data_IF_377619335510
#
_entry.id   IF_377619335510
#
_cell.length_a   1.000
_cell.length_b   1.000
_cell.length_c   1.000
_cell.angle_alpha   90.00
_cell.angle_beta   90.00
_cell.angle_gamma   90.00
#
_symmetry.space_group_name_H-M   'P 1'
#
loop_
_entity.id
_entity.type
_entity.pdbx_description
1 polymer ?
#
# COMPACT_ATOMS: atom_id res chain seq x y z
N UNK A 1 -20.29 -30.83 4.32
CA UNK A 1 -19.86 -29.17 3.47
C UNK A 1 -20.52 -29.27 1.99
N UNK A 2 -21.07 -28.01 2.00
CA UNK A 2 -21.94 -27.50 0.69
C UNK A 2 -20.71 -27.73 0.13
N UNK A 3 -21.17 -28.26 -1.53
CA UNK A 3 -20.22 -27.78 -2.05
C UNK A 3 -19.71 -26.24 -3.14
N UNK A 4 -18.70 -25.92 -2.94
CA UNK A 4 -18.59 -24.48 -3.16
C UNK A 4 -18.82 -24.35 -4.98
N UNK A 5 -20.15 -23.59 -5.18
CA UNK A 5 -20.63 -23.27 -6.55
C UNK A 5 -19.52 -22.86 -7.16
N UNK A 6 -19.75 -22.45 -8.67
CA UNK A 6 -18.57 -22.13 -9.74
C UNK A 6 -18.68 -20.11 -9.05
N UNK A 7 -19.72 -19.64 -8.66
CA UNK A 7 -19.32 -17.81 -8.28
C UNK A 7 -18.66 -17.98 -7.05
N UNK A 8 -19.22 -18.80 -6.04
CA UNK A 8 -17.98 -18.73 -4.61
C UNK A 8 -16.52 -18.73 -4.78
N UNK A 9 -16.23 -19.91 -5.73
CA UNK A 9 -15.14 -19.33 -6.30
C UNK A 9 -14.25 -18.49 -7.05
N UNK A 10 -15.40 -18.13 -7.83
CA UNK A 10 -14.69 -16.76 -8.80
C UNK A 10 -14.84 -15.56 -7.81
N UNK A 11 -15.73 -15.48 -6.59
CA UNK A 11 -15.47 -14.36 -5.89
C UNK A 11 -14.21 -14.28 -5.01
N UNK A 12 -14.20 -15.63 -4.42
CA UNK A 12 -12.87 -15.89 -4.11
C UNK A 12 -11.27 -15.25 -4.19
N UNK A 13 -11.52 -16.01 -5.85
CA UNK A 13 -10.37 -15.55 -6.94
C UNK A 13 -9.94 -14.21 -7.22
N UNK A 14 -11.16 -13.37 -7.20
CA UNK A 14 -10.88 -12.02 -7.61
C UNK A 14 -10.62 -11.38 -6.21
N UNK A 15 -10.77 -11.72 -4.67
CA UNK A 15 -10.42 -11.24 -3.30
C UNK A 15 -9.05 -11.70 -3.07
N UNK A 16 -8.60 -12.39 -3.64
CA UNK A 16 -7.29 -13.56 -3.25
C UNK A 16 -6.34 -12.87 -4.15
N UNK A 17 -6.90 -12.69 -5.73
CA UNK A 17 -5.86 -11.39 -6.60
C UNK A 17 -5.83 -10.34 -5.67
N UNK A 18 -6.71 -9.34 -5.29
CA UNK A 18 -6.64 -7.99 -4.81
C UNK A 18 -5.48 -8.26 -3.45
N UNK A 19 -5.89 -9.39 -2.81
CA UNK A 19 -5.11 -9.37 -1.32
C UNK A 19 -3.28 -9.76 -1.16
N UNK A 20 -3.11 -10.54 -2.38
CA UNK A 20 -1.98 -11.60 -3.01
C UNK A 20 -1.20 -10.30 -3.55
N UNK A 21 -1.88 -9.89 -4.63
CA UNK A 21 -0.99 -8.87 -5.31
C UNK A 21 -1.22 -7.91 -4.84
N UNK A 22 -2.38 -6.59 -4.57
CA UNK A 22 -1.93 -5.89 -3.48
C UNK A 22 -1.91 -6.22 -1.81
N UNK A 23 -2.76 -5.59 -0.94
CA UNK A 23 -2.31 -5.79 0.32
C UNK A 23 -4.23 -6.54 1.10
N UNK A 24 -3.64 -7.69 1.55
CA UNK A 24 -4.83 -8.62 1.98
C UNK A 24 -5.78 -7.25 3.60
N UNK A 25 -5.15 -6.31 3.80
CA UNK A 25 -5.51 -5.42 4.82
C UNK A 25 -6.62 -4.68 4.26
N UNK A 26 -6.52 -4.35 2.68
CA UNK A 26 -7.08 -3.19 2.22
C UNK A 26 -8.15 -4.03 1.03
N UNK A 27 -8.52 -5.51 1.50
CA UNK A 27 -9.51 -6.02 0.65
C UNK A 27 -10.42 -6.95 2.05
N UNK A 28 -11.44 -6.63 1.85
CA UNK A 28 -12.44 -6.83 2.91
C UNK A 28 -13.71 -8.24 1.78
N UNK A 29 -14.11 -8.94 3.24
CA UNK A 29 -15.26 -9.81 2.93
C UNK A 29 -16.25 -9.07 2.65
N UNK A 30 -17.60 -10.16 2.90
CA UNK A 30 -18.65 -9.01 2.49
C UNK A 30 -19.51 -9.00 4.16
N UNK A 31 -19.67 -7.89 4.04
CA UNK A 31 -20.16 -7.62 5.56
C UNK A 31 -21.80 -7.55 5.49
N UNK A 32 -21.66 -8.57 6.67
CA UNK A 32 -23.75 -8.85 7.42
C UNK A 32 -24.26 -7.97 7.61
N UNK A 33 -25.37 -7.90 6.63
CA UNK A 33 -26.72 -7.13 7.53
C UNK A 33 -27.91 -8.00 7.79
N UNK A 34 -28.63 -7.56 8.76
CA UNK A 34 -29.97 -8.28 8.82
C UNK A 34 -31.36 -7.82 8.02
N UNK A 35 -31.19 -8.94 7.54
CA UNK A 35 -32.85 -8.54 6.65
C UNK A 35 -34.00 -9.37 6.97
N UNK A 36 -34.96 -8.54 7.73
CA UNK A 36 -36.05 -9.47 9.04
C UNK A 36 -35.57 -10.80 9.41
N UNK A 37 -35.46 -12.11 9.07
CA UNK A 37 -35.30 -13.18 10.33
C UNK A 37 -33.74 -13.86 9.33
N UNK A 38 -33.30 -13.34 8.29
CA UNK A 38 -31.84 -13.95 7.48
C UNK A 38 -31.31 -12.12 7.69
N UNK A 39 -29.57 -13.34 7.79
CA UNK A 39 -28.47 -12.64 6.92
C UNK A 39 -28.93 -12.65 5.51
N UNK A 40 -27.90 -11.02 4.66
CA UNK A 40 -27.46 -10.56 3.73
C UNK A 40 -26.27 -10.12 3.44
N UNK A 41 -25.81 -10.09 2.73
CA UNK A 41 -24.38 -9.93 2.10
C UNK A 41 -24.93 -9.03 1.42
N UNK A 42 -23.72 -7.95 1.71
CA UNK A 42 -23.38 -6.10 1.10
C UNK A 42 -22.55 -6.46 0.36
N UNK A 43 -23.00 -6.72 -0.70
CA UNK A 43 -21.41 -7.02 -1.93
C UNK A 43 -21.05 -8.23 -2.28
N UNK A 44 -20.06 -8.56 -3.41
CA UNK A 44 -19.79 -9.57 -3.06
C UNK A 44 -17.66 -9.59 -2.37
N UNK A 45 -17.35 -8.41 -1.85
CA UNK A 45 -15.63 -7.83 -1.63
C UNK A 45 -16.25 -6.09 -1.28
N UNK A 46 -14.96 -5.72 -0.58
CA UNK A 46 -15.23 -4.21 -0.82
C UNK A 46 -13.19 -4.34 -0.65
N UNK A 47 -13.15 -3.13 -1.52
CA UNK A 47 -11.38 -2.56 -1.85
C UNK A 47 -11.96 -1.35 -0.68
N UNK A 48 -10.60 -1.14 0.28
CA UNK A 48 -10.66 0.29 1.45
C UNK A 48 -9.48 0.60 1.71
N UNK A 49 -8.66 1.59 1.35
CA UNK A 49 -8.13 2.44 1.80
C UNK A 49 -8.07 3.47 2.25
N UNK A 50 -7.77 4.26 3.70
CA UNK A 50 -8.12 5.60 3.68
C UNK A 50 -9.87 5.83 3.73
N UNK A 51 -10.15 7.16 2.81
CA UNK A 51 -11.04 7.05 2.81
C UNK A 51 -11.84 6.68 1.05
N UNK A 52 -10.92 5.97 0.43
CA UNK A 52 -11.61 5.55 -0.71
C UNK A 52 -11.55 4.18 -0.48
N UNK A 53 -12.42 3.73 -1.76
CA UNK A 53 -12.91 2.41 -1.45
C UNK A 53 -13.17 1.89 -2.67
N UNK A 54 -14.44 1.20 -3.26
CA UNK A 54 -15.21 0.70 -4.01
C UNK A 54 -15.63 -1.11 -3.22
N UNK A 55 -16.89 -1.22 -4.51
CA UNK A 55 -17.52 -2.40 -3.90
C UNK A 55 -17.49 -3.37 -4.96
N UNK A 56 -16.99 -4.35 -4.91
CA UNK A 56 -16.67 -5.26 -5.95
C UNK A 56 -18.56 -6.35 -5.74
N UNK A 57 -18.28 -6.34 -7.56
CA UNK A 57 -19.19 -7.60 -7.49
C UNK A 57 -19.20 -8.56 -8.94
N UNK A 58 -19.15 -10.10 -9.03
CA UNK A 58 -18.19 -10.97 -9.26
C UNK A 58 -19.71 -11.89 -9.63
N UNK A 59 -19.68 -12.04 -10.99
CA UNK A 59 -20.71 -13.30 -12.06
C UNK A 59 -19.93 -13.85 -12.64
N UNK A 60 -19.87 -15.52 -12.17
CA UNK A 60 -19.62 -15.96 -12.96
C UNK A 60 -20.43 -16.56 -14.23
N UNK A 61 -19.75 -17.38 -15.28
CA UNK A 61 -20.09 -18.28 -15.79
C UNK A 61 -19.91 -19.84 -15.56
N UNK A 62 -20.56 -21.05 -15.17
CA UNK A 62 -20.09 -22.29 -15.13
C UNK A 62 -19.24 -22.57 -16.71
N UNK A 63 -18.26 -23.50 -15.98
CA UNK A 63 -17.05 -23.73 -17.05
C UNK A 63 -17.89 -24.52 -18.10
N UNK A 64 -17.64 -26.08 -17.94
CA UNK A 64 -18.72 -26.48 -18.95
C UNK A 64 -19.93 -26.25 -20.11
N UNK A 65 -21.09 -25.57 -19.76
CA UNK A 65 -21.61 -24.74 -20.85
C UNK A 65 -20.97 -23.41 -20.90
N UNK A 66 -20.08 -22.80 -20.49
CA UNK A 66 -19.52 -21.51 -20.89
C UNK A 66 -18.77 -21.86 -21.85
N UNK A 67 -17.68 -23.36 -22.27
CA UNK A 67 -16.35 -23.43 -23.11
C UNK A 67 -17.46 -23.69 -24.26
N UNK A 68 -18.50 -23.70 -24.70
CA UNK A 68 -20.01 -24.70 -25.16
C UNK A 68 -20.66 -23.24 -26.08
N UNK A 69 -20.61 -22.01 -25.46
CA UNK A 69 -20.90 -20.53 -25.78
C UNK A 69 -20.41 -20.39 -27.22
N UNK A 70 -21.03 -20.05 -27.94
CA UNK A 70 -20.30 -18.72 -29.23
C UNK A 70 -20.47 -17.71 -28.69
N UNK A 71 -19.61 -17.09 -29.83
CA UNK A 71 -18.64 -15.75 -29.57
C UNK A 71 -20.74 -14.44 -29.34
N UNK A 72 -21.36 -14.68 -29.74
CA UNK A 72 -22.33 -13.71 -29.39
C UNK A 72 -23.42 -14.48 -28.71
N UNK A 73 -23.37 -15.75 -27.95
CA UNK A 73 -24.15 -16.08 -26.93
C UNK A 73 -23.10 -15.68 -25.31
N UNK A 74 -21.85 -16.08 -25.89
CA UNK A 74 -20.88 -15.36 -24.78
C UNK A 74 -21.41 -13.75 -24.69
N UNK A 75 -20.90 -13.19 -25.52
CA UNK A 75 -20.89 -11.69 -25.18
C UNK A 75 -22.72 -11.25 -24.32
N UNK A 76 -23.77 -11.97 -25.00
CA UNK A 76 -24.86 -11.45 -24.47
C UNK A 76 -25.01 -11.96 -23.32
N UNK A 77 -24.34 -13.07 -22.33
CA UNK A 77 -24.57 -13.66 -21.08
C UNK A 77 -23.77 -12.62 -20.50
N UNK A 78 -22.35 -12.49 -20.55
CA UNK A 78 -21.65 -11.40 -19.65
C UNK A 78 -22.39 -10.10 -19.83
N UNK A 79 -22.86 -9.50 -21.19
CA UNK A 79 -23.93 -8.40 -20.61
C UNK A 79 -25.28 -8.39 -19.64
N UNK A 80 -25.54 -9.26 -19.61
CA UNK A 80 -26.92 -9.60 -18.91
C UNK A 80 -26.38 -9.81 -16.91
N UNK A 81 -24.87 -10.04 -17.12
CA UNK A 81 -24.57 -11.04 -15.94
C UNK A 81 -23.71 -9.22 -15.15
N UNK A 82 -23.33 -7.95 -16.09
CA UNK A 82 -22.89 -6.83 -15.59
C UNK A 82 -24.34 -6.56 -15.13
N UNK A 83 -25.36 -6.26 -16.05
CA UNK A 83 -26.55 -5.66 -15.41
C UNK A 83 -27.13 -5.70 -14.46
N UNK A 84 -26.59 -7.40 -14.19
CA UNK A 84 -27.44 -7.64 -12.65
C UNK A 84 -26.09 -7.40 -11.62
N UNK A 85 -25.02 -7.02 -11.63
CA UNK A 85 -24.34 -6.68 -10.71
C UNK A 85 -23.91 -5.26 -10.76
N UNK A 86 -24.24 -4.65 -11.62
CA UNK A 86 -24.27 -3.05 -11.77
C UNK A 86 -25.48 -2.97 -10.25
N UNK A 87 -26.87 -3.76 -10.46
CA UNK A 87 -27.97 -3.24 -9.86
C UNK A 87 -27.64 -3.86 -8.20
N UNK A 88 -26.97 -4.71 -8.22
CA UNK A 88 -26.18 -5.71 -6.89
C UNK A 88 -25.28 -4.57 -6.38
N UNK A 89 -24.80 -4.36 -7.13
CA UNK A 89 -23.30 -3.17 -6.45
C UNK A 89 -24.35 -1.83 -6.28
N UNK A 90 -25.04 -1.36 -6.90
CA UNK A 90 -25.97 -0.13 -6.02
C UNK A 90 -26.69 -0.39 -4.95
N UNK A 91 -27.40 -1.71 -5.05
CA UNK A 91 -28.29 -1.87 -3.71
C UNK A 91 -27.43 -2.04 -2.48
N UNK A 92 -25.70 -2.41 -2.53
CA UNK A 92 -24.40 -2.63 -1.61
C UNK A 92 -24.03 -1.37 -0.81
N UNK A 93 -24.36 -0.10 -2.19
CA UNK A 93 -23.50 0.98 -1.91
C UNK A 93 -24.93 1.42 -0.85
N UNK A 94 -26.02 1.41 -1.21
CA UNK A 94 -27.20 1.88 -0.79
C UNK A 94 -27.90 1.55 1.32
N UNK A 95 -27.06 0.20 1.20
CA UNK A 95 -27.30 -0.39 2.44
C UNK A 95 -26.31 0.07 3.21
N UNK A 96 -24.91 0.40 2.68
CA UNK A 96 -24.03 1.01 3.43
C UNK A 96 -23.97 2.19 4.37
N UNK A 97 -24.95 2.87 3.22
CA UNK A 97 -25.33 4.79 3.36
C UNK A 97 -26.22 4.62 4.42
N UNK A 98 -27.19 3.49 4.38
CA UNK A 98 -28.62 3.38 5.12
C UNK A 98 -27.70 3.40 7.01
N UNK A 99 -26.89 2.42 6.92
CA UNK A 99 -26.30 1.96 8.38
C UNK A 99 -25.39 3.62 8.78
N UNK A 100 -24.53 3.91 8.08
CA UNK A 100 -23.87 5.24 7.97
C UNK A 100 -24.61 6.08 8.68
N UNK A 101 -26.38 6.66 8.00
CA UNK A 101 -26.65 7.66 8.39
C UNK A 101 -27.59 7.31 9.72
N UNK A 102 -27.97 6.02 10.04
CA UNK A 102 -28.81 5.45 11.07
C UNK A 102 -27.61 5.48 12.33
N UNK A 103 -25.99 5.94 12.19
CA UNK A 103 -25.05 5.81 13.62
C UNK A 103 -25.08 4.83 13.88
N UNK A 104 -24.52 3.74 12.71
CA UNK A 104 -24.68 2.21 13.30
C UNK A 104 -23.88 1.64 12.09
N UNK A 105 -22.49 1.97 11.40
CA UNK A 105 -21.63 1.87 10.67
C UNK A 105 -21.42 0.06 10.49
N UNK A 106 -21.50 -0.39 9.36
CA UNK A 106 -20.82 -1.58 8.99
C UNK A 106 -19.80 -2.31 9.54
N UNK A 107 -19.40 -2.93 10.02
CA UNK A 107 -18.06 -3.73 10.05
C UNK A 107 -17.94 -4.28 8.89
N UNK A 108 -16.62 -3.90 8.59
CA UNK A 108 -15.58 -5.17 7.72
C UNK A 108 -14.74 -6.02 7.85
N UNK A 109 -14.40 -7.26 7.46
CA UNK A 109 -13.51 -7.91 8.14
C UNK A 109 -12.63 -8.40 6.45
N UNK A 110 -10.77 -8.00 6.92
CA UNK A 110 -10.33 -7.75 6.03
C UNK A 110 -9.81 -9.10 5.49
N UNK A 111 -9.54 -9.44 4.63
CA UNK A 111 -8.91 -10.96 4.35
C UNK A 111 -7.55 -11.75 5.18
N UNK A 112 -6.58 -10.72 5.39
CA UNK A 112 -5.31 -10.74 6.07
C UNK A 112 -6.46 -11.49 7.86
N UNK A 113 -7.71 -10.92 8.23
CA UNK A 113 -7.93 -11.77 9.37
C UNK A 113 -7.87 -12.97 9.09
N UNK A 114 -8.03 -14.22 7.62
CA UNK A 114 -8.25 -15.45 7.63
C UNK A 114 -6.71 -15.72 8.02
N UNK A 115 -6.26 -15.28 8.18
CA UNK A 115 -4.16 -15.69 8.16
C UNK A 115 -3.98 -16.10 9.31
N UNK A 116 -4.82 -15.38 10.68
CA UNK A 116 -5.07 -15.58 12.51
C UNK A 116 -6.16 -16.14 12.81
N UNK A 117 -6.54 -17.11 12.56
CA UNK A 117 -8.08 -17.74 12.91
C UNK A 117 -8.24 -17.52 14.44
N UNK A 118 -7.12 -17.71 15.00
CA UNK A 118 -7.04 -17.76 16.64
C UNK A 118 -7.29 -16.71 16.87
N UNK A 119 -6.91 -15.26 16.35
CA UNK A 119 -7.49 -13.70 16.80
C UNK A 119 -8.62 -13.48 16.43
N UNK A 120 -9.28 -13.33 17.41
CA UNK A 120 -10.99 -12.92 17.35
C UNK A 120 -11.18 -11.75 15.71
N UNK A 121 -11.52 -12.30 14.96
CA UNK A 121 -11.75 -11.42 13.94
C UNK A 121 -12.16 -10.09 14.15
N UNK A 122 -13.30 -9.55 14.97
CA UNK A 122 -13.22 -8.56 15.87
C UNK A 122 -12.36 -7.32 15.68
N UNK A 123 -11.10 -7.77 16.19
CA UNK A 123 -10.03 -6.85 16.44
C UNK A 123 -9.43 -6.10 14.97
N UNK A 124 -9.38 -7.21 13.78
CA UNK A 124 -9.29 -6.47 12.47
C UNK A 124 -10.01 -5.92 12.12
N UNK A 125 -11.43 -5.61 12.43
CA UNK A 125 -12.95 -5.16 11.98
C UNK A 125 -12.74 -3.71 11.42
N UNK A 126 -12.75 -3.20 10.24
CA UNK A 126 -12.87 -1.94 10.10
C UNK A 126 -14.35 -1.81 9.92
N UNK A 127 -14.40 -0.19 10.81
CA UNK A 127 -15.92 0.58 10.80
C UNK A 127 -16.06 1.16 9.80
N UNK A 128 -16.50 0.69 8.44
CA UNK A 128 -17.20 1.58 7.61
C UNK A 128 -17.82 3.11 7.91
N UNK A 129 -17.28 4.03 8.64
CA UNK A 129 -17.84 5.17 8.94
C UNK A 129 -17.79 6.37 7.79
N UNK A 130 -16.90 5.95 6.80
CA UNK A 130 -16.84 7.28 5.73
C UNK A 130 -17.72 6.86 4.77
N UNK A 131 -17.71 8.36 4.26
CA UNK A 131 -18.94 8.39 3.27
C UNK A 131 -18.34 7.39 1.97
N UNK A 132 -18.81 6.54 1.63
CA UNK A 132 -19.45 6.34 0.28
C UNK A 132 -19.80 6.61 -1.17
N UNK A 133 -20.07 7.55 -0.98
CA UNK A 133 -21.39 7.82 -2.10
C UNK A 133 -20.70 8.15 -3.09
N UNK A 134 -18.85 8.37 -3.43
CA UNK A 134 -18.36 8.39 -4.50
C UNK A 134 -17.31 6.73 -4.81
N UNK A 135 -17.45 6.08 -3.90
CA UNK A 135 -17.17 4.69 -4.48
C UNK A 135 -17.75 4.03 -5.51
N UNK A 136 -16.35 3.70 -6.54
CA UNK A 136 -16.88 2.79 -7.89
C UNK A 136 -17.60 1.83 -7.48
N UNK A 137 -18.36 1.36 -8.38
CA UNK A 137 -19.00 0.14 -8.71
C UNK A 137 -17.92 -1.19 -9.52
N UNK A 138 -16.97 -2.16 -8.88
CA UNK A 138 -16.13 -2.87 -9.98
C UNK A 138 -16.97 -4.08 -10.01
N UNK A 139 -17.62 -4.64 -11.29
CA UNK A 139 -17.65 -5.59 -11.76
C UNK A 139 -17.11 -6.58 -12.22
N UNK A 140 -16.82 -7.86 -12.06
CA UNK A 140 -15.74 -8.54 -12.28
C UNK A 140 -16.61 -9.44 -12.99
N UNK A 141 -16.07 -10.06 -14.15
CA UNK A 141 -16.65 -11.35 -14.92
C UNK A 141 -15.99 -12.37 -15.23
N UNK A 142 -16.42 -13.62 -14.61
CA UNK A 142 -15.44 -14.32 -14.91
C UNK A 142 -16.45 -15.39 -16.00
N UNK A 143 -15.51 -15.61 -17.46
CA UNK A 143 -16.26 -16.11 -18.76
C UNK A 143 -15.11 -17.18 -19.03
N UNK A 144 -15.74 -18.46 -19.19
CA UNK A 144 -14.48 -19.20 -19.53
C UNK A 144 -14.00 -18.87 -21.09
N UNK A 145 -14.90 -18.17 -21.75
CA UNK A 145 -14.10 -18.03 -23.39
C UNK A 145 -13.69 -16.20 -23.14
N UNK A 146 -13.88 -15.98 -22.26
CA UNK A 146 -13.33 -14.47 -22.13
C UNK A 146 -13.19 -13.47 -23.23
N UNK A 147 -14.84 -13.36 -23.66
CA UNK A 147 -14.77 -12.66 -24.59
C UNK A 147 -14.41 -10.86 -24.83
N UNK A 148 -14.52 -10.85 -26.04
CA UNK A 148 -13.65 -8.92 -26.45
C UNK A 148 -15.33 -8.21 -26.90
N UNK A 149 -15.37 -7.19 -26.17
CA UNK A 149 -16.29 -6.22 -26.57
C UNK A 149 -16.69 -4.87 -26.08
N UNK A 150 -16.81 -4.01 -26.72
CA UNK A 150 -17.35 -2.90 -26.06
C UNK A 150 -18.23 -2.53 -25.33
N UNK A 151 -18.61 -1.94 -24.17
CA UNK A 151 -19.26 -1.73 -22.95
C UNK A 151 -19.72 0.00 -22.78
N UNK A 152 -21.00 0.06 -22.93
CA UNK A 152 -21.12 1.54 -22.23
C UNK A 152 -21.58 1.43 -20.92
N UNK A 153 -21.09 1.99 -19.86
CA UNK A 153 -21.12 1.54 -18.79
C UNK A 153 -21.72 3.07 -18.03
N UNK A 154 -22.67 3.07 -16.83
CA UNK A 154 -22.53 4.03 -15.91
C UNK A 154 -21.50 4.97 -15.37
N UNK A 155 -21.79 6.35 -14.63
CA UNK A 155 -20.42 6.89 -14.21
C UNK A 155 -20.40 5.81 -13.02
N UNK A 156 -19.54 6.11 -12.70
CA UNK A 156 -19.15 5.28 -11.37
C UNK A 156 -19.33 3.86 -11.09
N UNK A 157 -18.73 2.76 -12.35
CA UNK A 157 -19.14 1.79 -12.71
C UNK A 157 -17.75 1.66 -13.46
N UNK A 158 -17.07 0.41 -13.33
CA UNK A 158 -15.86 -0.16 -13.42
C UNK A 158 -16.11 -1.25 -14.44
N UNK A 159 -16.08 -1.95 -15.32
CA UNK A 159 -15.86 -3.42 -15.94
C UNK A 159 -15.03 -3.95 -16.15
N UNK A 160 -14.58 -5.51 -16.00
CA UNK A 160 -13.32 -6.08 -16.30
C UNK A 160 -13.57 -7.36 -16.07
N UNK A 161 -13.07 -8.26 -16.94
CA UNK A 161 -12.37 -9.59 -16.54
C UNK A 161 -12.08 -10.22 -16.02
N UNK A 162 -12.40 -11.13 -15.35
CA UNK A 162 -11.48 -11.58 -13.97
C UNK A 162 -9.98 -11.97 -14.46
N UNK A 163 -9.80 -12.37 -15.77
CA UNK A 163 -8.15 -12.36 -16.31
C UNK A 163 -7.56 -11.17 -16.14
N UNK A 164 -8.08 -10.16 -16.83
CA UNK A 164 -7.70 -8.64 -16.88
C UNK A 164 -7.24 -8.05 -15.49
N UNK A 165 -8.57 -8.74 -14.37
CA UNK A 165 -8.24 -8.19 -13.17
C UNK A 165 -6.95 -8.73 -12.74
N UNK A 166 -6.60 -10.11 -12.97
CA UNK A 166 -5.45 -10.24 -12.22
C UNK A 166 -4.16 -9.77 -13.10
N UNK A 167 -4.24 -9.61 -14.11
CA UNK A 167 -3.13 -8.80 -15.24
C UNK A 167 -3.24 -7.86 -14.29
N UNK A 168 -4.05 -6.76 -14.26
CA UNK A 168 -4.35 -5.68 -13.63
C UNK A 168 -3.95 -4.91 -12.39
N UNK A 169 -3.42 -6.16 -11.36
CA UNK A 169 -3.37 -5.92 -9.90
C UNK A 169 -1.68 -6.66 -9.97
N UNK A 170 -1.26 -7.29 -10.85
CA UNK A 170 0.20 -8.02 -11.49
C UNK A 170 1.10 -6.80 -11.48
N UNK A 171 0.16 -5.61 -12.23
CA UNK A 171 1.07 -4.49 -12.73
C UNK A 171 0.87 -3.02 -12.00
N UNK A 172 0.00 -3.42 -11.35
CA UNK A 172 0.02 -2.24 -9.91
C UNK A 172 0.44 -2.18 -8.75
N UNK A 173 0.01 -3.57 -8.57
CA UNK A 173 0.95 -4.41 -7.43
C UNK A 173 0.74 -3.58 -5.99
N UNK A 174 -0.46 -2.73 -6.15
CA UNK A 174 -1.05 -2.19 -5.23
C UNK A 174 -2.80 -1.76 -4.96
N UNK A 175 -3.13 -1.64 -3.47
CA UNK A 175 -4.88 -1.49 -3.92
C UNK A 175 -5.37 0.13 -4.08
N UNK A 176 -4.14 1.32 -3.16
CA UNK A 176 -4.20 2.18 -3.24
C UNK A 176 -4.06 2.77 -5.11
N UNK A 177 -3.38 2.16 -5.48
CA UNK A 177 -2.75 2.16 -7.11
C UNK A 177 -4.26 2.28 -7.78
N UNK A 178 -4.73 0.83 -7.61
CA UNK A 178 -5.91 0.29 -7.85
C UNK A 178 -7.35 1.28 -8.07
N UNK A 179 -7.34 1.88 -7.20
CA UNK A 179 -8.39 3.11 -6.64
C UNK A 179 -8.37 4.13 -7.62
N UNK A 180 -6.84 4.50 -7.57
CA UNK A 180 -6.35 5.39 -8.08
C UNK A 180 -6.46 5.69 -9.82
N UNK A 181 -6.47 4.02 -10.24
CA UNK A 181 -6.52 3.75 -11.52
C UNK A 181 -7.81 3.61 -11.78
N UNK A 182 -9.30 3.33 -11.07
CA UNK A 182 -10.66 3.57 -11.71
C UNK A 182 -11.01 5.13 -11.49
N UNK A 183 -10.15 5.96 -10.80
CA UNK A 183 -10.42 7.57 -10.88
C UNK A 183 -9.97 7.85 -12.28
N UNK A 184 -8.46 7.29 -12.76
CA UNK A 184 -8.25 8.22 -13.92
C UNK A 184 -8.57 7.35 -15.25
N UNK A 185 -9.32 6.23 -15.27
CA UNK A 185 -10.48 5.48 -15.94
C UNK A 185 -11.49 6.26 -16.29
N UNK A 186 -12.05 6.64 -14.91
CA UNK A 186 -13.47 7.44 -15.12
C UNK A 186 -13.02 8.81 -15.57
N UNK A 187 -11.84 9.56 -15.51
CA UNK A 187 -11.75 11.03 -15.90
C UNK A 187 -11.25 10.59 -17.69
N UNK A 188 -10.62 9.90 -17.94
CA UNK A 188 -9.75 9.66 -19.72
C UNK A 188 -11.28 9.78 -20.60
N UNK A 189 -12.17 9.49 -20.12
CA UNK A 189 -13.78 9.19 -21.22
C UNK A 189 -13.21 8.15 -22.52
N UNK A 190 -12.13 7.05 -21.76
CA UNK A 190 -12.17 5.86 -22.83
C UNK A 190 -13.12 4.85 -22.81
N UNK A 191 -13.31 4.39 -23.91
CA UNK A 191 -14.50 3.25 -23.79
C UNK A 191 -14.01 1.76 -23.00
N UNK A 192 -14.82 1.94 -22.40
CA UNK A 192 -14.98 0.21 -21.39
C UNK A 192 -14.94 -1.04 -22.54
N UNK A 193 -13.83 -1.80 -22.54
CA UNK A 193 -13.76 -3.04 -23.68
C UNK A 193 -13.20 -3.66 -22.37
N UNK A 194 -14.11 -4.65 -22.18
CA UNK A 194 -14.29 -6.88 -21.64
C UNK A 194 -13.25 -6.78 -22.65
N UNK A 195 -11.74 -7.34 -21.51
CA UNK A 195 -10.90 -8.22 -22.11
C UNK A 195 -10.11 -7.56 -22.87
N UNK A 196 -9.97 -5.93 -22.43
CA UNK A 196 -9.18 -5.13 -23.26
C UNK A 196 -8.05 -4.21 -22.32
N UNK A 197 -8.74 -4.72 -20.80
CA UNK A 197 -7.69 -3.90 -19.97
C UNK A 197 -6.73 -3.29 -20.10
N UNK A 198 -5.65 -4.43 -20.12
CA UNK A 198 -4.16 -4.37 -20.76
C UNK A 198 -3.76 -3.13 -21.55
N UNK A 199 -4.41 -3.01 -22.69
CA UNK A 199 -4.15 -1.93 -23.88
C UNK A 199 -5.12 -0.61 -22.87
N UNK A 200 -6.05 -0.13 -22.42
CA UNK A 200 -6.12 0.37 -21.50
C UNK A 200 -5.07 1.11 -20.76
N UNK A 201 -4.83 0.04 -20.07
CA UNK A 201 -3.29 0.46 -18.62
C UNK A 201 -2.37 0.89 -19.75
N UNK A 202 -1.96 0.54 -20.48
CA UNK A 202 -0.55 0.81 -21.49
C UNK A 202 -0.74 2.28 -21.87
N UNK A 203 -2.42 2.25 -22.24
CA UNK A 203 -1.97 4.15 -23.37
C UNK A 203 -2.49 4.60 -22.57
N UNK A 204 -2.99 4.35 -20.96
CA UNK A 204 -3.64 5.42 -19.86
C UNK A 204 -1.73 5.31 -19.08
N UNK A 205 -1.10 4.60 -18.81
CA UNK A 205 0.48 4.76 -18.64
C UNK A 205 1.56 5.62 -19.51
N UNK A 206 1.17 5.49 -20.90
CA UNK A 206 2.11 6.56 -21.48
C UNK A 206 1.74 7.79 -21.69
N UNK A 207 0.11 8.25 -21.67
CA UNK A 207 -0.20 9.18 -21.42
C UNK A 207 0.45 10.09 -20.52
N UNK A 208 0.02 9.45 -18.95
CA UNK A 208 0.71 10.03 -17.64
C UNK A 208 2.20 9.93 -17.69
N UNK A 209 3.18 9.45 -18.71
CA UNK A 209 4.31 9.48 -18.22
C UNK A 209 4.59 10.75 -19.42
N UNK A 210 4.24 10.65 -20.62
CA UNK A 210 4.31 12.36 -21.19
C UNK A 210 3.78 13.45 -20.57
N UNK A 211 3.02 13.37 -19.89
CA UNK A 211 2.52 14.57 -19.26
C UNK A 211 3.57 15.18 -17.92
N UNK A 212 4.17 14.04 -17.34
CA UNK A 212 5.10 14.37 -16.32
C UNK A 212 6.20 14.46 -16.69
N UNK A 213 6.63 13.75 -18.36
CA UNK A 213 8.15 14.23 -18.57
C UNK A 213 8.01 15.73 -18.78
N UNK A 214 7.10 16.49 -19.53
CA UNK A 214 6.92 17.83 -19.84
C UNK A 214 6.52 18.94 -18.68
N UNK A 215 6.45 18.61 -17.41
CA UNK A 215 6.03 19.40 -16.20
C UNK A 215 7.15 18.86 -15.30
N UNK A 216 7.79 18.60 -14.96
CA UNK A 216 9.04 18.61 -14.32
C UNK A 216 9.45 17.13 -14.03
N UNK A 217 11.44 17.06 -14.15
CA UNK A 217 11.65 15.54 -13.56
C UNK A 217 11.83 14.73 -11.76
N UNK A 218 10.63 15.75 -11.81
CA UNK A 218 10.43 14.90 -9.92
C UNK A 218 8.70 14.42 -10.12
N UNK A 219 8.19 14.51 -10.92
CA UNK A 219 7.09 13.60 -10.91
C UNK A 219 6.75 12.37 -11.12
N UNK A 220 6.38 11.42 -10.48
CA UNK A 220 6.45 9.51 -10.74
C UNK A 220 5.30 9.26 -11.33
N UNK A 221 4.99 8.64 -12.22
CA UNK A 221 3.44 8.31 -12.94
C UNK A 221 3.37 7.37 -11.70
N UNK A 222 1.83 7.14 -11.69
CA UNK A 222 1.35 6.09 -10.68
C UNK A 222 1.30 5.19 -11.05
N UNK A 223 1.42 5.19 -12.68
CA UNK A 223 1.32 3.69 -13.92
C UNK A 223 2.65 3.82 -14.46
N UNK A 224 3.37 2.44 -14.33
CA UNK A 224 4.44 2.48 -15.07
C UNK A 224 4.71 0.70 -15.42
N UNK A 225 5.55 0.69 -16.01
CA UNK A 225 6.03 -0.99 -16.21
C UNK A 225 6.92 -1.12 -15.45
N UNK A 226 7.65 -0.60 -14.71
CA UNK A 226 8.54 -0.43 -14.08
C UNK A 226 8.76 -2.09 -13.23
N UNK A 227 7.76 -2.39 -12.74
CA UNK A 227 7.43 -3.55 -11.73
C UNK A 227 7.60 -4.58 -12.38
N UNK A 228 7.35 -4.54 -13.87
CA UNK A 228 7.46 -5.82 -14.62
C UNK A 228 9.48 -5.97 -15.13
N UNK A 229 9.79 -4.70 -15.14
CA UNK A 229 11.00 -4.19 -15.64
C UNK A 229 11.81 -4.62 -14.89
N UNK A 230 11.52 -4.80 -13.11
CA UNK A 230 12.62 -5.00 -11.93
C UNK A 230 11.45 -5.32 -10.54
N UNK A 231 11.08 -6.71 -11.37
CA UNK A 231 10.63 -7.42 -9.87
C UNK A 231 11.43 -7.77 -8.87
N UNK A 232 12.62 -7.86 -8.96
CA UNK A 232 13.39 -8.01 -7.59
C UNK A 232 13.32 -6.84 -6.45
N UNK A 233 13.45 -5.59 -6.86
CA UNK A 233 13.43 -4.55 -6.35
C UNK A 233 12.02 -4.31 -6.01
N UNK A 234 10.96 -4.08 -6.45
CA UNK A 234 9.45 -4.19 -6.44
C UNK A 234 9.63 -5.25 -4.81
N UNK A 235 10.12 -6.44 -4.76
CA UNK A 235 10.04 -7.25 -4.42
C UNK A 235 10.49 -7.26 -2.73
N UNK A 236 11.38 -6.44 -2.68
CA UNK A 236 12.42 -5.77 -1.52
C UNK A 236 11.42 -4.80 -0.91
N UNK A 237 11.19 -4.00 -1.76
CA UNK A 237 9.53 -3.46 -1.21
C UNK A 237 8.87 -3.56 -0.53
N UNK A 238 8.10 -4.33 -1.26
CA UNK A 238 7.09 -5.74 -0.79
C UNK A 238 7.16 -6.33 0.38
N UNK A 239 8.79 -6.47 0.84
CA UNK A 239 9.01 -6.98 1.77
C UNK A 239 8.67 -6.41 2.86
N UNK A 240 8.98 -5.44 2.59
CA UNK A 240 8.47 -4.36 4.05
C UNK A 240 6.92 -4.22 4.31
N UNK A 241 6.40 -4.55 3.75
CA UNK A 241 4.60 -4.23 3.99
C UNK A 241 4.43 -5.44 4.02
N UNK A 242 5.08 -6.77 3.88
CA UNK A 242 4.47 -8.18 4.17
C UNK A 242 4.87 -8.23 6.15
N UNK A 243 6.30 -7.15 6.24
CA UNK A 243 7.06 -7.89 7.24
C UNK A 243 6.45 -6.75 8.62
N UNK A 244 5.33 -5.43 7.95
CA UNK A 244 4.20 -4.82 9.19
C UNK A 244 3.81 -6.31 9.82
N UNK A 245 3.26 -6.60 10.30
CA UNK A 245 2.32 -8.16 10.50
C UNK A 245 3.31 -9.24 11.05
N UNK A 246 4.71 -9.20 10.80
CA UNK A 246 5.26 -10.23 11.43
C UNK A 246 5.51 -9.98 12.96
N UNK A 247 4.57 -8.71 13.49
CA UNK A 247 4.80 -8.57 14.89
C UNK A 247 3.52 -9.05 15.43
N UNK A 248 3.01 -9.95 15.88
CA UNK A 248 2.18 -11.11 16.71
C UNK A 248 2.90 -11.61 17.29
N UNK A 249 3.15 -12.07 18.73
CA UNK A 249 3.60 -11.14 19.87
C UNK A 249 4.84 -11.25 20.06
N UNK A 250 6.30 -10.88 19.57
CA UNK A 250 7.26 -10.56 20.01
C UNK A 250 8.10 -9.07 20.12
N UNK A 251 6.82 -8.77 19.83
CA UNK A 251 7.54 -7.08 20.17
C UNK A 251 6.32 -6.39 20.60
N UNK A 252 6.22 -5.06 21.34
CA UNK A 252 5.14 -4.26 21.95
C UNK A 252 3.99 -3.93 21.11
N UNK A 253 2.66 -4.51 20.90
CA UNK A 253 1.66 -3.73 20.87
C UNK A 253 1.14 -2.80 19.70
N UNK A 254 1.61 -3.38 18.47
CA UNK A 254 0.85 -2.40 17.39
C UNK A 254 -0.51 -2.63 16.88
N UNK A 255 -1.20 -1.72 16.98
CA UNK A 255 -2.88 -1.88 16.69
C UNK A 255 -2.41 -2.57 15.32
N UNK A 256 -4.09 -2.97 15.18
CA UNK A 256 -4.65 -3.13 13.94
C UNK A 256 -4.63 -1.85 12.86
N UNK A 257 -5.01 -0.71 13.70
CA UNK A 257 -5.27 0.55 13.01
C UNK A 257 -4.01 1.03 12.41
N UNK A 258 -2.93 0.94 13.36
CA UNK A 258 -1.44 1.27 13.12
C UNK A 258 -0.73 0.70 12.13
N UNK A 259 -1.24 -0.44 11.74
CA UNK A 259 -0.94 -1.17 11.05
C UNK A 259 -1.68 -1.15 9.75
N UNK A 260 -2.80 -0.32 9.50
CA UNK A 260 -3.32 0.11 8.24
C UNK A 260 -2.66 1.42 8.18
N UNK A 261 -2.62 1.84 8.95
CA UNK A 261 -2.14 3.40 8.56
C UNK A 261 -0.32 3.18 8.41
N UNK A 262 0.25 2.25 8.54
CA UNK A 262 1.90 2.20 8.27
C UNK A 262 1.56 1.80 6.48
N UNK A 263 0.30 0.49 6.21
CA UNK A 263 -0.09 -0.41 5.12
C UNK A 263 -0.11 1.11 4.46
N UNK A 264 -1.22 2.01 4.34
CA UNK A 264 -1.23 3.27 3.71
C UNK A 264 -0.45 3.84 3.08
N UNK A 265 0.34 4.40 4.41
CA UNK A 265 1.84 4.88 3.85
C UNK A 265 2.40 4.59 2.50
N UNK A 266 2.88 3.01 3.13
CA UNK A 266 3.44 2.08 1.74
C UNK A 266 2.54 1.95 0.37
N UNK A 267 1.66 1.78 0.56
CA UNK A 267 0.87 1.38 -0.69
C UNK A 267 0.44 2.70 -1.54
N UNK A 268 0.40 3.06 -0.99
CA UNK A 268 -0.46 4.98 -1.80
C UNK A 268 1.43 5.39 -1.92
N UNK A 269 1.99 4.72 -3.18
CA UNK A 269 2.86 5.33 -3.34
C UNK A 269 3.08 5.00 -5.00
N UNK A 270 3.74 5.57 -5.86
CA UNK A 270 4.22 4.66 -7.88
C UNK A 270 5.01 3.65 -7.31
N UNK A 271 4.19 3.13 -8.25
CA UNK A 271 5.34 1.38 -8.64
C UNK A 271 6.51 1.93 -9.21
N UNK A 272 6.80 3.14 -9.79
CA UNK A 272 8.16 3.68 -10.43
C UNK A 272 8.77 3.71 -8.74
N UNK A 273 7.99 4.78 -8.02
CA UNK A 273 8.79 4.48 -6.60
C UNK A 273 9.04 3.43 -5.59
N UNK A 274 8.42 2.81 -5.55
CA UNK A 274 8.28 1.14 -5.33
C UNK A 274 9.85 0.71 -5.72
N UNK A 275 9.79 0.21 -6.80
CA UNK A 275 11.07 -0.14 -7.16
C UNK A 275 12.04 0.58 -7.41
N UNK A 276 12.01 1.98 -7.63
CA UNK A 276 13.38 2.67 -7.35
C UNK A 276 13.78 2.38 -5.60
N UNK A 277 12.73 2.51 -4.80
CA UNK A 277 13.03 2.24 -2.84
C UNK A 277 13.98 1.15 -3.05
N UNK A 278 12.80 0.17 -3.48
CA UNK A 278 13.91 -1.48 -3.41
C UNK A 278 15.08 -1.33 -3.84
N UNK A 279 15.42 -0.74 -4.99
CA UNK A 279 16.97 -0.82 -5.63
C UNK A 279 17.90 -0.37 -4.37
N UNK A 280 17.11 1.06 -4.20
CA UNK A 280 17.74 2.05 -3.18
C UNK A 280 18.24 1.06 -1.59
N UNK A 281 16.72 0.36 -1.08
CA UNK A 281 17.00 -0.68 -0.23
C UNK A 281 18.53 -1.49 -0.30
N UNK A 282 18.12 -2.25 -1.12
CA UNK A 282 19.65 -2.75 -1.27
C UNK A 282 21.25 -2.70 -1.61
N UNK A 283 21.11 -1.24 -2.07
CA UNK A 283 22.45 -0.58 -2.24
C UNK A 283 22.43 -0.56 -0.44
N UNK A 284 21.46 0.01 0.43
CA UNK A 284 21.86 0.20 1.73
C UNK A 284 22.66 -0.82 2.44
N UNK A 285 21.45 -2.31 2.36
CA UNK A 285 21.92 -3.62 3.05
C UNK A 285 23.19 -4.07 2.34
N UNK A 286 23.95 -3.68 1.07
CA UNK A 286 24.90 -4.00 0.59
C UNK A 286 26.16 -2.86 1.36
N UNK A 287 25.61 -1.91 1.43
CA UNK A 287 26.84 -1.03 2.39
C UNK A 287 26.99 -1.34 3.60
N UNK A 288 25.81 -1.72 4.30
CA UNK A 288 26.72 -2.41 5.35
C UNK A 288 27.05 -3.94 5.51
N UNK A 289 26.71 -4.69 4.79
CA UNK A 289 27.85 -5.90 4.50
C UNK A 289 29.19 -5.56 4.41
N UNK A 290 29.92 -4.85 3.69
CA UNK A 290 30.88 -3.94 2.93
C UNK A 290 31.78 -3.16 4.46
N UNK A 291 30.75 -2.33 4.62
CA UNK A 291 31.57 -1.43 5.97
C UNK A 291 31.19 -2.25 7.02
N UNK A 292 30.52 -3.22 7.96
CA UNK A 292 29.93 -3.69 9.06
C UNK A 292 29.56 -2.46 9.54
N UNK A 293 29.53 -1.61 9.15
CA UNK A 293 28.46 0.15 9.76
C UNK A 293 27.12 0.32 9.34
N UNK A 294 26.32 0.69 10.43
CA UNK A 294 24.45 0.97 10.17
C UNK A 294 24.85 2.03 9.22
N UNK A 295 23.98 1.24 7.60
CA UNK A 295 23.56 1.95 6.48
C UNK A 295 22.33 2.04 7.01
N UNK A 296 21.74 3.68 6.43
CA UNK A 296 20.84 4.94 6.76
C UNK A 296 20.40 5.71 5.13
N UNK A 297 19.23 6.10 5.23
CA UNK A 297 18.88 7.30 4.78
C UNK A 297 17.20 7.76 4.55
N UNK A 298 17.16 8.26 3.30
CA UNK A 298 15.40 8.05 3.01
C UNK A 298 15.57 8.35 1.35
N UNK A 299 13.84 7.81 1.36
CA UNK A 299 12.72 8.53 0.01
C UNK A 299 11.74 8.81 0.36
N UNK A 300 10.99 10.02 -0.48
CA UNK A 300 10.57 10.50 -0.65
C UNK A 300 9.82 10.87 -1.61
N UNK A 301 8.49 10.46 -1.62
CA UNK A 301 7.07 11.26 -2.51
C UNK A 301 6.10 11.80 -2.17
N UNK A 302 6.19 13.21 -2.43
CA UNK A 302 5.25 14.01 -2.01
C UNK A 302 5.66 14.20 -0.72
N UNK A 303 4.63 14.51 0.27
CA UNK A 303 4.64 15.06 1.50
C UNK A 303 4.70 13.75 2.45
N UNK A 304 5.32 12.77 1.73
CA UNK A 304 5.69 11.33 2.59
C UNK A 304 7.07 11.23 2.48
N UNK A 305 7.61 10.56 3.76
CA UNK A 305 9.15 10.43 3.83
C UNK A 305 9.25 9.34 4.40
N UNK A 306 10.09 8.02 3.72
CA UNK A 306 10.42 6.89 3.82
C UNK A 306 11.69 7.01 4.53
N UNK A 307 12.15 6.82 5.72
CA UNK A 307 13.18 6.27 6.56
C UNK A 307 13.78 4.92 6.58
N UNK A 308 15.18 4.68 6.11
CA UNK A 308 15.28 3.36 6.29
C UNK A 308 16.73 3.34 7.15
N UNK A 309 16.44 2.32 7.82
CA UNK A 309 18.00 1.68 9.24
C UNK A 309 18.27 0.79 9.01
N UNK A 310 19.45 0.03 8.30
CA UNK A 310 20.16 -1.32 8.45
C UNK A 310 21.31 -1.27 9.27
N UNK A 311 21.13 -2.35 10.47
CA UNK A 311 22.24 -2.61 11.34
C UNK A 311 21.80 -4.50 11.63
N UNK A 312 23.14 -4.26 12.57
CA UNK A 312 22.81 -5.69 13.50
C UNK A 312 22.72 -5.49 14.80
N UNK A 313 22.26 -6.84 15.42
CA UNK A 313 21.97 -6.88 17.10
C UNK A 313 23.25 -6.73 17.69
N UNK A 314 24.88 -6.90 16.99
CA UNK A 314 25.82 -6.81 17.58
C UNK A 314 25.87 -5.04 17.90
N UNK A 315 25.53 -4.71 16.81
CA UNK A 315 25.46 -2.48 17.31
C UNK A 315 24.35 -2.56 17.81
N UNK A 316 23.26 -2.94 18.55
CA UNK A 316 22.18 -2.60 18.87
C UNK A 316 21.28 -4.29 19.67
N UNK A 317 21.98 -4.23 20.76
CA UNK A 317 21.09 -5.73 21.38
C UNK A 317 20.38 -5.56 21.98
N UNK A 318 20.26 -4.41 22.29
CA UNK A 318 18.52 -3.89 22.63
C UNK A 318 18.11 -3.66 22.04
N UNK A 319 16.63 -4.61 21.41
CA UNK A 319 15.48 -3.68 21.16
C UNK A 319 14.36 -2.19 21.70
N UNK A 320 14.80 -1.92 22.54
CA UNK A 320 14.47 -0.66 22.69
C UNK A 320 15.18 0.34 22.35
N UNK A 321 16.83 0.23 22.49
CA UNK A 321 17.73 1.26 22.25
C UNK A 321 17.23 1.14 20.61
N UNK A 322 17.08 0.12 19.95
CA UNK A 322 16.99 0.24 18.17
C UNK A 322 15.91 1.01 18.16
N UNK A 323 15.02 0.72 18.65
CA UNK A 323 13.71 1.25 18.10
C UNK A 323 13.60 2.93 18.82
N UNK A 324 14.03 3.13 19.60
CA UNK A 324 14.36 4.69 20.04
C UNK A 324 15.49 5.22 18.98
N UNK A 325 16.46 5.03 18.50
CA UNK A 325 17.39 5.01 17.27
C UNK A 325 16.56 5.67 16.25
N UNK A 326 15.77 4.49 15.71
CA UNK A 326 14.71 4.68 14.56
C UNK A 326 13.94 5.73 14.62
N UNK A 327 13.07 5.62 15.66
CA UNK A 327 12.45 6.66 16.35
C UNK A 327 13.16 8.58 16.05
N UNK A 328 13.95 8.70 17.00
CA UNK A 328 14.89 10.03 16.69
C UNK A 328 15.53 10.25 15.15
N UNK A 329 16.00 9.21 14.47
CA UNK A 329 16.23 9.64 13.00
C UNK A 329 15.19 9.66 12.60
N UNK A 330 13.85 9.17 12.52
CA UNK A 330 12.89 9.33 11.89
C UNK A 330 12.39 10.69 11.96
N UNK A 331 12.32 10.92 13.33
CA UNK A 331 11.73 12.52 13.45
C UNK A 331 12.73 13.49 13.17
N UNK A 332 14.10 13.31 13.37
CA UNK A 332 15.13 14.42 12.34
C UNK A 332 14.70 14.34 10.97
N UNK A 333 14.33 13.21 10.27
CA UNK A 333 14.31 13.34 8.72
C UNK A 333 12.96 14.27 8.87
N UNK A 334 11.81 14.15 9.51
CA UNK A 334 10.71 14.69 9.36
C UNK A 334 10.81 16.43 9.29
N UNK A 335 11.61 16.20 10.23
CA UNK A 335 12.02 18.20 10.88
C UNK A 335 12.30 18.75 9.42
N UNK A 336 13.47 18.07 9.47
CA UNK A 336 14.35 18.13 8.23
C UNK A 336 13.78 18.64 6.95
N UNK A 337 12.72 17.56 6.63
CA UNK A 337 12.13 18.03 5.71
C UNK A 337 11.28 19.16 5.33
N UNK A 338 10.19 19.35 6.82
CA UNK A 338 9.64 20.00 6.68
C UNK A 338 10.08 21.34 6.37
N UNK A 339 10.92 21.90 7.13
CA UNK A 339 12.21 22.91 7.02
C UNK A 339 12.33 23.35 6.17
N UNK A 340 13.03 22.34 5.08
CA UNK A 340 13.55 22.50 3.70
C UNK A 340 12.16 22.94 2.44
N UNK A 341 10.89 22.39 3.25
CA UNK A 341 9.55 22.82 2.34
C UNK A 341 8.61 23.60 2.70
N UNK A 342 8.75 23.74 4.04
CA UNK A 342 7.42 24.22 4.71
C UNK A 342 6.18 23.89 4.56
N UNK A 343 6.03 22.66 4.91
CA UNK A 343 5.00 21.94 4.55
C UNK A 343 5.06 20.65 5.57
N UNK A 344 3.59 20.75 6.18
CA UNK A 344 3.21 19.56 7.03
C UNK A 344 3.43 17.86 6.10
N UNK A 345 4.82 17.20 6.76
CA UNK A 345 4.36 16.16 6.06
C UNK A 345 4.48 14.83 7.12
N UNK A 346 4.71 13.50 6.68
CA UNK A 346 4.61 12.23 7.29
C UNK A 346 5.28 11.40 7.30
N UNK A 347 6.21 11.01 8.28
CA UNK A 347 7.14 9.97 8.03
C UNK A 347 7.01 8.77 8.54
N UNK A 348 7.37 7.48 7.96
CA UNK A 348 7.74 5.85 8.13
C UNK A 348 9.23 5.62 8.40
N UNK A 349 9.44 5.09 9.71
CA UNK A 349 10.54 4.94 9.90
C UNK A 349 10.35 3.05 9.77
N UNK A 350 11.55 2.47 8.73
CA UNK A 350 11.60 1.50 8.61
C UNK A 350 12.70 1.26 9.07
N UNK A 351 13.15 -0.17 10.02
CA UNK A 351 13.93 -0.43 10.42
C UNK A 351 14.46 -2.06 10.26
N UNK A 352 15.58 -2.73 9.79
CA UNK A 352 16.03 -3.93 9.62
C UNK A 352 17.27 -4.11 10.30
N UNK A 353 17.01 -5.48 11.72
CA UNK A 353 18.37 -5.65 12.37
C UNK A 353 18.32 -7.08 12.21
N UNK A 354 19.80 -7.33 11.65
CA UNK A 354 20.35 -8.77 11.32
C UNK A 354 20.66 -8.91 12.49
N UNK A 355 19.78 -10.48 13.24
CA UNK A 355 20.15 -11.07 14.15
C UNK A 355 20.16 -12.59 13.86
N UNK A 356 21.02 -13.69 14.77
CA UNK A 356 21.23 -14.65 14.90
C UNK A 356 20.14 -16.02 14.10
N UNK A 357 18.92 -14.83 14.22
CA UNK A 357 17.11 -15.78 14.18
C UNK A 357 16.66 -15.33 12.43
N UNK A 358 17.82 -14.12 11.73
CA UNK A 358 17.29 -13.56 10.68
C UNK A 358 17.14 -12.37 10.75
N UNK A 359 16.32 -11.48 9.95
CA UNK A 359 15.91 -9.64 9.64
C UNK A 359 14.31 -10.05 10.57
N UNK A 360 15.13 -8.56 11.65
CA UNK A 360 13.91 -8.23 12.06
C UNK A 360 13.70 -6.99 11.73
N UNK A 361 12.07 -6.74 11.98
CA UNK A 361 11.80 -5.35 11.25
C UNK A 361 11.13 -4.43 12.19
N UNK A 362 11.39 -2.96 12.26
CA UNK A 362 10.50 -2.17 13.30
C UNK A 362 10.14 -1.08 12.57
N UNK A 363 9.17 -0.82 13.00
CA UNK A 363 8.10 0.14 11.98
C UNK A 363 7.85 1.24 13.03
N UNK A 364 8.35 2.71 12.60
CA UNK A 364 7.60 3.85 13.36
C UNK A 364 7.26 5.14 12.73
N UNK A 365 6.15 4.78 12.84
CA UNK A 365 5.10 6.31 12.06
C UNK A 365 5.06 7.34 12.80
N UNK A 366 5.12 8.64 12.19
CA UNK A 366 5.22 9.81 12.38
C UNK A 366 4.35 10.67 11.47
N UNK A 367 3.43 11.59 12.26
CA UNK A 367 2.63 12.85 11.96
C UNK A 367 3.16 13.61 12.78
N UNK A 368 3.78 15.01 11.97
CA UNK A 368 4.37 16.05 12.22
C UNK A 368 5.87 15.89 13.08
N UNK A 369 5.79 17.42 13.58
CA UNK A 369 7.60 17.46 13.95
C UNK A 369 7.65 17.90 15.21
N UNK A 370 6.86 17.48 15.80
CA UNK A 370 6.87 17.79 17.34
C UNK A 370 7.86 17.38 18.35
N UNK A 371 8.56 17.80 19.51
CA UNK A 371 9.46 16.64 20.44
C UNK A 371 10.51 16.40 20.45
N UNK A 372 11.33 16.87 18.91
CA UNK A 372 12.48 17.17 18.56
C UNK A 372 13.48 18.37 19.67
N UNK A 373 14.02 17.46 20.43
CA UNK A 373 15.35 18.33 20.88
C UNK A 373 16.65 19.21 19.60
N UNK A 374 17.40 20.22 20.16
CA UNK A 374 18.64 20.33 19.54
C UNK A 374 19.66 19.01 19.85
N UNK A 375 19.91 18.79 21.23
CA UNK A 375 21.00 17.50 21.40
C UNK A 375 20.65 16.27 20.56
N UNK A 376 19.28 15.95 20.50
CA UNK A 376 19.12 14.92 19.72
C UNK A 376 19.19 14.68 17.99
N UNK A 377 18.81 16.37 17.80
CA UNK A 377 18.96 16.16 16.24
C UNK A 377 20.18 16.65 15.96
N UNK A 378 21.28 17.33 16.72
CA UNK A 378 22.86 17.06 16.78
C UNK A 378 23.69 15.66 16.95
N UNK A 379 22.98 15.02 17.71
CA UNK A 379 23.49 13.52 17.77
C UNK A 379 23.08 12.68 16.24
N UNK A 380 22.02 12.58 15.86
CA UNK A 380 21.40 11.95 14.95
C UNK A 380 21.90 12.83 13.17
N UNK A 381 22.16 13.84 13.15
CA UNK A 381 22.76 14.66 12.35
C UNK A 381 24.10 14.41 11.80
N UNK A 382 25.47 14.45 13.06
CA UNK A 382 26.80 13.36 13.37
C UNK A 382 26.85 12.32 13.30
N UNK A 383 25.51 11.31 13.30
CA UNK A 383 25.72 9.67 12.84
C UNK A 383 25.40 9.63 11.50
N UNK A 384 24.34 10.33 11.07
CA UNK A 384 23.69 10.00 9.64
C UNK A 384 23.91 10.66 8.81
N UNK A 385 24.64 11.62 8.89
CA UNK A 385 24.71 13.18 7.95
C UNK A 385 23.20 13.49 7.82
N UNK A 386 23.25 14.92 7.20
CA UNK A 386 21.99 16.12 6.82
C UNK A 386 21.98 15.63 5.62
N UNK A 387 20.10 15.29 5.44
CA UNK A 387 20.08 14.75 3.50
C UNK A 387 19.79 16.77 3.04
N UNK A 388 20.17 16.52 1.81
CA UNK A 388 19.41 17.28 1.04
C UNK A 388 18.20 17.05 0.08
N UNK A 389 17.11 17.21 0.72
CA UNK A 389 15.98 16.52 0.07
C UNK A 389 15.78 16.91 -1.39
N UNK A 390 16.83 18.09 -1.65
CA UNK A 390 16.42 18.87 -2.93
C UNK A 390 16.98 18.30 -4.04
N UNK A 391 18.20 17.44 -3.58
CA UNK A 391 19.37 17.33 -4.42
C UNK A 391 20.00 15.63 -4.36
N UNK A 392 19.43 14.94 -3.31
CA UNK A 392 19.06 13.58 -2.92
C UNK A 392 20.11 13.27 -2.45
N UNK A 393 21.04 13.52 -2.00
CA UNK A 393 22.59 13.57 -1.14
C UNK A 393 22.31 13.87 0.41
N UNK A 394 23.44 13.25 1.02
CA UNK A 394 23.42 13.26 2.34
C UNK A 394 24.55 14.25 2.56
N UNK A 395 24.88 14.94 3.34
CA UNK A 395 26.39 15.65 3.61
C UNK A 395 26.29 15.20 5.35
N UNK A 396 27.77 14.90 5.10
CA UNK A 396 28.82 14.36 6.77
C UNK A 396 28.72 16.00 7.66
N UNK A 397 28.65 15.53 8.63
CA UNK A 397 28.21 16.93 9.50
C UNK A 397 29.76 16.75 10.26
N UNK A 398 30.70 17.82 9.37
CA UNK A 398 32.07 18.19 10.54
C UNK A 398 31.52 18.69 11.57
N UNK A 399 31.79 18.41 12.71
CA UNK A 399 31.77 18.98 14.22
C UNK A 399 33.27 20.05 14.05
N UNK A 400 33.22 21.51 14.28
CA UNK A 400 33.77 22.33 14.09
C UNK A 400 34.58 21.91 15.51
N UNK A 401 35.93 21.78 15.51
CA UNK A 401 36.98 21.56 16.66
C UNK A 401 36.65 22.07 18.15
N UNK A 402 35.89 22.97 18.36
CA UNK A 402 35.69 23.69 19.07
C UNK A 402 34.25 23.65 19.92
N UNK A 403 33.25 23.31 19.27
CA UNK A 403 32.05 22.53 19.59
C UNK A 403 32.04 21.59 20.79
N UNK A 404 30.74 21.71 21.02
CA UNK A 404 30.87 20.22 21.72
C UNK A 404 30.43 19.17 21.20
N UNK A 405 30.55 17.95 21.60
CA UNK A 405 30.94 16.61 21.03
C UNK A 405 29.36 15.90 20.97
N UNK A 406 28.93 15.94 19.50
CA UNK A 406 27.51 15.38 19.37
C UNK A 406 27.34 13.76 20.05
N UNK A 407 28.86 13.32 20.57
CA UNK A 407 28.61 11.80 21.35
C UNK A 407 28.23 11.67 22.52
N UNK A 408 28.06 13.45 22.78
CA UNK A 408 27.11 13.25 24.17
C UNK A 408 27.72 13.12 25.33
N UNK A 409 29.63 13.13 25.24
CA UNK A 409 30.18 13.57 26.18
C UNK A 409 30.53 14.62 27.25
N UNK A 410 29.75 15.54 26.48
CA UNK A 410 29.96 16.80 27.10
C UNK A 410 31.05 17.69 26.99
N UNK A 411 31.98 16.82 26.49
CA UNK A 411 33.12 17.64 26.18
C UNK A 411 33.26 18.29 24.51
N UNK A 412 34.46 19.39 24.34
CA UNK A 412 34.63 19.51 22.99
C UNK A 412 35.44 18.65 21.87
N UNK A 413 35.13 18.70 20.83
CA UNK A 413 34.95 17.34 19.61
C UNK A 413 36.52 17.40 19.77
N UNK A 414 37.54 18.04 19.52
CA UNK A 414 38.75 17.78 19.90
C UNK A 414 39.42 17.21 21.31
N UNK A 415 38.79 17.23 22.27
CA UNK A 415 39.17 16.76 23.80
C UNK A 415 38.70 15.07 23.09
N UNK A 416 37.45 14.80 22.34
CA UNK A 416 37.07 13.29 22.57
C UNK A 416 37.28 12.61 21.66
N UNK A 417 37.71 13.02 20.28
CA UNK A 417 37.92 12.06 19.25
C UNK A 417 39.28 12.28 18.71
N UNK A 418 39.85 13.73 18.52
CA UNK A 418 41.18 14.28 18.23
C UNK A 418 42.28 13.74 18.91
N UNK A 419 42.41 13.32 20.11
CA UNK A 419 42.97 13.23 21.56
C UNK A 419 44.04 14.63 21.55
N UNK A 420 44.21 14.68 22.85
CA UNK A 420 45.02 16.07 22.99
C UNK A 420 46.08 16.13 22.47
#
# INVERSE_FOLDING_TARGET
>A
MRAESTGDKAEKRAQEVAARLGIADFVYGQPLVRKGTGWREVGDGLLVVGDRGAILQVKSRERKPGLRDSKDKAERIVRKYIDAAIRQGYGSKRTIQLYQASNKPLQAIPARALDYPEVRDSIFALELSRPCQEWPIIVIVDHPRNPTFTLSVPPGVFCISLNDWEQLHNKIRSVSGILRYLDLVSQSQLPTVIGGERERFFHLADVVDDLDIRNRRTTHPWFSTAAYDDPLSLGVYRELMTKVWTGLPRGPGISPEEIRTILAFLDDVPVSIMVSTGRWIMRKRREFQETGNPASGNASSGNKILVYLHASDRQWPDQMQWTTELTFLTLTRLHEWTETYNVKGVALGVGTRETANGIEYTHVYLEGAGGLTKEVRDKIEWQYGVPNFRFGHVREVEPGRNARCPCGSGLKFKRCHEGS
#
